data_IF_217074708416
#
_entry.id   IF_217074708416
#
_cell.length_a   1.000
_cell.length_b   1.000
_cell.length_c   1.000
_cell.angle_alpha   90.00
_cell.angle_beta   90.00
_cell.angle_gamma   90.00
#
_symmetry.space_group_name_H-M   'P 1'
#
loop_
_entity.id
_entity.type
_entity.pdbx_description
1 polymer ?
#
# COMPACT_ATOMS: atom_id res chain seq x y z
N UNK A 1 6.16 8.76 -26.33
CA UNK A 1 5.98 9.93 -25.11
C UNK A 1 5.17 8.94 -24.09
N UNK A 2 6.52 9.66 -22.82
CA UNK A 2 5.98 8.85 -21.89
C UNK A 2 4.76 9.42 -21.10
N UNK A 3 3.76 8.71 -20.59
CA UNK A 3 2.27 8.57 -19.91
C UNK A 3 2.80 8.39 -18.26
N UNK A 4 2.22 9.62 -17.93
CA UNK A 4 2.15 8.79 -15.92
C UNK A 4 0.98 8.70 -15.64
N UNK A 5 0.69 7.53 -14.90
CA UNK A 5 -0.56 7.22 -14.14
C UNK A 5 -0.38 7.34 -12.68
N UNK A 6 -1.14 7.49 -12.53
CA UNK A 6 -1.54 7.92 -11.25
C UNK A 6 -2.41 6.76 -10.81
N UNK A 7 -2.04 5.47 -9.96
CA UNK A 7 -2.90 4.65 -9.51
C UNK A 7 -2.42 3.95 -7.87
N UNK A 8 -3.67 4.02 -7.00
CA UNK A 8 -3.32 3.33 -6.02
C UNK A 8 -4.63 2.41 -5.72
N UNK A 9 -4.07 1.21 -4.83
CA UNK A 9 -4.40 0.19 -4.26
C UNK A 9 -4.78 0.09 -3.05
N UNK A 10 -5.72 -0.42 -2.76
CA UNK A 10 -6.61 -0.23 -1.24
C UNK A 10 -6.82 -1.72 -0.89
N UNK A 11 -6.08 -1.93 0.54
CA UNK A 11 -6.64 -3.26 1.18
C UNK A 11 -6.67 -2.61 2.59
N UNK A 12 -8.04 -3.50 2.65
CA UNK A 12 -8.45 -3.20 3.98
C UNK A 12 -8.67 -4.89 4.89
N UNK A 13 -8.52 -6.22 3.92
CA UNK A 13 -8.17 -7.45 5.10
C UNK A 13 -7.07 -7.64 4.47
N UNK A 14 -5.96 -8.69 6.00
CA UNK A 14 -5.02 -9.14 5.71
C UNK A 14 -4.61 -10.12 4.89
N UNK A 15 -5.94 -11.63 4.56
CA UNK A 15 -5.47 -11.97 3.76
C UNK A 15 -6.05 -11.17 1.96
N UNK A 16 -5.60 -10.23 1.98
CA UNK A 16 -5.96 -9.43 0.89
C UNK A 16 -4.11 -8.95 0.40
N UNK A 17 -3.48 -8.70 1.32
CA UNK A 17 -1.96 -8.35 1.17
C UNK A 17 -1.42 -9.41 -0.04
N UNK A 18 -1.48 -10.24 -0.16
CA UNK A 18 -0.85 -11.30 -1.65
C UNK A 18 -1.31 -10.38 -3.11
N UNK A 19 -2.44 -11.02 -2.65
CA UNK A 19 -2.99 -10.00 -4.12
C UNK A 19 -2.93 -8.98 -4.42
N UNK A 20 -3.01 -8.01 -3.47
CA UNK A 20 -2.55 -6.61 -3.72
C UNK A 20 -1.23 -6.31 -3.76
N UNK A 21 -0.25 -7.37 -3.37
CA UNK A 21 1.10 -7.17 -3.87
C UNK A 21 1.38 -7.52 -5.27
N UNK A 22 0.92 -8.78 -5.78
CA UNK A 22 0.82 -9.38 -7.09
C UNK A 22 0.40 -7.91 -8.02
N UNK A 23 -0.86 -7.83 -7.47
CA UNK A 23 -1.24 -6.26 -8.32
C UNK A 23 -0.54 -5.39 -8.57
N UNK A 24 0.48 -4.73 -7.80
CA UNK A 24 1.33 -3.99 -8.10
C UNK A 24 2.39 -4.33 -8.55
N UNK A 25 3.42 -5.19 -8.56
CA UNK A 25 4.41 -6.01 -9.18
C UNK A 25 3.78 -6.21 -10.42
N UNK A 26 2.16 -6.44 -11.09
CA UNK A 26 2.09 -6.51 -12.47
C UNK A 26 2.00 -5.04 -13.18
N UNK A 27 1.42 -4.01 -12.24
CA UNK A 27 1.30 -2.67 -12.98
C UNK A 27 2.75 -2.45 -13.22
N UNK A 28 3.31 -2.53 -12.44
CA UNK A 28 5.09 -2.11 -12.55
C UNK A 28 5.62 -2.83 -13.92
N UNK A 29 5.80 -4.02 -13.86
CA UNK A 29 5.91 -4.64 -14.72
C UNK A 29 5.26 -4.50 -16.23
N UNK A 30 3.99 -3.87 -16.32
CA UNK A 30 3.11 -3.66 -17.60
C UNK A 30 3.19 -2.19 -17.90
N UNK A 31 3.79 -1.19 -16.88
CA UNK A 31 3.90 -0.25 -17.17
C UNK A 31 5.36 0.49 -17.66
N UNK A 32 6.47 -0.52 -17.24
CA UNK A 32 7.76 -0.96 -17.98
C UNK A 32 7.71 -1.48 -19.40
N UNK A 33 6.69 -2.49 -19.42
CA UNK A 33 6.89 -2.55 -21.09
C UNK A 33 6.45 -1.97 -21.97
N UNK A 34 5.26 -1.22 -21.52
CA UNK A 34 4.90 -0.73 -22.29
C UNK A 34 5.03 1.40 -22.20
N UNK A 35 6.42 1.52 -21.86
CA UNK A 35 6.67 2.65 -21.66
C UNK A 35 5.98 3.88 -20.89
N UNK A 36 5.25 3.49 -19.71
CA UNK A 36 4.92 4.04 -18.72
C UNK A 36 5.00 4.57 -17.75
N UNK A 37 5.42 5.66 -17.53
CA UNK A 37 5.71 6.16 -15.81
C UNK A 37 4.66 6.26 -14.76
N UNK A 38 4.55 5.15 -13.77
CA UNK A 38 4.12 5.23 -12.86
C UNK A 38 3.91 5.84 -11.22
N UNK A 39 2.80 5.94 -10.95
CA UNK A 39 2.89 6.41 -9.36
C UNK A 39 1.97 5.51 -8.62
N UNK A 40 2.56 4.77 -8.06
CA UNK A 40 1.76 4.09 -7.25
C UNK A 40 1.63 3.83 -5.64
N UNK A 41 0.70 3.97 -5.47
CA UNK A 41 0.30 4.03 -3.69
C UNK A 41 -0.41 2.46 -3.53
N UNK A 42 0.02 2.04 -2.57
CA UNK A 42 -0.87 1.09 -1.89
C UNK A 42 -1.14 1.83 -0.63
N UNK A 43 -2.45 1.90 -0.06
CA UNK A 43 -3.40 2.03 1.10
C UNK A 43 -3.60 1.03 2.06
N UNK A 44 -3.39 0.93 3.04
CA UNK A 44 -3.99 -0.34 4.04
C UNK A 44 -4.56 0.96 5.08
N UNK A 45 -6.01 0.08 5.33
CA UNK A 45 -6.65 0.34 6.44
C UNK A 45 -7.60 -1.04 6.83
N UNK A 46 -8.56 -1.00 7.68
CA UNK A 46 -9.11 -1.37 8.98
C UNK A 46 -7.96 -2.71 9.27
N UNK A 47 -8.49 -4.08 8.76
CA UNK A 47 -7.67 -4.94 9.84
C UNK A 47 -6.01 -5.10 8.56
N UNK A 48 -5.99 -4.85 7.53
CA UNK A 48 -5.19 -4.94 6.96
C UNK A 48 -4.01 -4.34 7.23
N UNK A 49 -3.82 -3.16 8.46
CA UNK A 49 -2.84 -2.72 9.26
C UNK A 49 -2.38 -3.53 10.16
N UNK A 50 -3.08 -4.91 10.68
CA UNK A 50 -2.24 -5.90 11.22
C UNK A 50 -1.26 -6.29 10.73
N UNK A 51 -0.91 -6.60 9.48
CA UNK A 51 0.14 -6.98 8.85
C UNK A 51 1.30 -6.24 8.64
N UNK A 52 0.82 -5.10 8.71
CA UNK A 52 2.13 -4.07 8.77
C UNK A 52 3.07 -3.54 9.82
N UNK A 53 2.44 -4.24 11.24
CA UNK A 53 3.17 -4.08 12.33
C UNK A 53 4.66 -5.22 12.32
N UNK A 54 5.61 -4.79 13.27
CA UNK A 54 6.94 -5.64 13.23
C UNK A 54 6.74 -6.67 14.47
N UNK A 55 5.45 -7.01 14.83
CA UNK A 55 5.30 -7.78 15.80
C UNK A 55 4.24 -9.18 15.18
N UNK A 56 3.79 -9.09 14.02
CA UNK A 56 3.25 -10.09 13.72
C UNK A 56 3.88 -10.86 13.02
N UNK A 57 3.34 -12.16 12.79
CA UNK A 57 4.02 -13.68 12.89
C UNK A 57 4.71 -14.14 11.65
N UNK A 58 5.63 -15.19 10.99
CA UNK A 58 6.80 -15.50 10.23
C UNK A 58 5.98 -14.82 9.42
N UNK A 59 4.86 -15.55 8.88
CA UNK A 59 4.29 -14.88 7.65
C UNK A 59 4.41 -13.30 7.15
N UNK A 60 4.54 -12.65 8.28
CA UNK A 60 4.38 -11.04 8.41
C UNK A 60 5.94 -11.14 7.16
N UNK A 61 7.14 -11.51 8.19
CA UNK A 61 8.31 -11.64 7.44
C UNK A 61 8.45 -11.57 5.55
N UNK A 62 7.38 -13.04 4.86
CA UNK A 62 7.84 -12.41 3.87
C UNK A 62 6.96 -10.93 3.44
N UNK A 63 5.91 -11.07 3.99
CA UNK A 63 5.06 -9.55 3.30
C UNK A 63 6.38 -8.68 3.32
N UNK A 64 6.86 -8.20 4.81
CA UNK A 64 7.86 -7.17 4.48
C UNK A 64 9.00 -7.14 3.55
N UNK A 65 9.28 -8.25 3.42
CA UNK A 65 10.35 -8.57 1.99
C UNK A 65 9.78 -8.16 1.02
N UNK A 66 8.38 -8.71 0.52
CA UNK A 66 7.58 -8.07 -0.57
C UNK A 66 7.49 -6.15 -0.68
N UNK A 67 7.17 -6.17 0.50
CA UNK A 67 6.93 -4.54 0.69
C UNK A 67 8.27 -3.83 0.53
N UNK A 68 9.30 -4.22 0.56
CA UNK A 68 10.70 -3.59 0.93
C UNK A 68 11.11 -3.62 -0.85
N UNK A 69 10.78 -4.47 -1.35
CA UNK A 69 11.22 -4.45 -3.29
C UNK A 69 10.52 -3.96 -3.62
N UNK A 70 9.11 -3.56 -3.50
CA UNK A 70 7.87 -2.82 -4.08
C UNK A 70 8.16 -1.55 -3.80
N UNK A 71 8.74 -0.98 -2.41
CA UNK A 71 9.28 0.62 -2.37
C UNK A 71 10.56 0.85 -3.21
N UNK A 72 11.11 0.30 -2.94
CA UNK A 72 12.68 -0.08 -3.63
C UNK A 72 12.41 0.60 -5.11
N UNK A 73 11.30 0.22 -5.58
CA UNK A 73 10.99 0.18 -7.35
C UNK A 73 9.84 1.49 -7.01
N UNK A 74 9.73 2.32 -6.16
CA UNK A 74 8.81 3.43 -6.16
C UNK A 74 7.73 3.81 -5.58
N UNK A 75 7.08 2.58 -5.15
CA UNK A 75 5.79 2.29 -4.38
C UNK A 75 5.90 3.03 -3.10
N UNK A 76 4.88 3.58 -2.59
CA UNK A 76 4.99 4.58 -1.38
C UNK A 76 3.63 3.81 -0.62
N UNK A 77 3.63 2.93 0.47
CA UNK A 77 2.79 2.18 1.58
C UNK A 77 2.24 3.66 2.26
N UNK A 78 1.15 3.73 2.62
CA UNK A 78 0.43 4.00 3.75
C UNK A 78 -0.80 3.33 4.89
N UNK A 79 -0.29 3.92 5.57
CA UNK A 79 -1.32 3.29 6.99
C UNK A 79 -2.39 3.83 7.57
N UNK A 80 -3.32 3.56 7.69
CA UNK A 80 -4.56 4.31 8.45
C UNK A 80 -4.10 4.34 10.16
N UNK A 81 -4.16 5.87 10.40
CA UNK A 81 -3.99 5.92 11.61
C UNK A 81 -5.18 6.01 12.49
N UNK A 82 -6.76 6.04 12.20
CA UNK A 82 -7.51 5.12 12.90
C UNK A 82 -7.66 3.64 13.00
N UNK A 83 -7.18 3.76 11.60
CA UNK A 83 -7.44 2.11 12.20
C UNK A 83 -6.10 1.37 13.00
N UNK A 84 -4.92 1.77 13.11
CA UNK A 84 -4.19 1.26 14.30
C UNK A 84 -4.22 1.72 15.55
N UNK A 85 -5.40 2.83 15.69
CA UNK A 85 -6.19 3.07 16.71
C UNK A 85 -6.84 2.34 17.38
N UNK A 86 -8.36 1.42 16.58
CA UNK A 86 -9.57 0.67 16.73
C UNK A 86 -8.19 -0.61 17.07
N UNK A 87 -7.20 -1.05 16.30
CA UNK A 87 -6.09 -2.04 16.46
C UNK A 87 -5.48 -1.94 17.99
N UNK A 88 -4.91 -1.03 18.37
CA UNK A 88 -4.38 -0.71 19.56
C UNK A 88 -3.11 -1.14 19.45
N UNK A 89 -2.80 -0.61 18.16
CA UNK A 89 -1.64 -0.26 17.48
C UNK A 89 -0.61 0.97 17.21
N UNK A 90 0.56 0.79 18.06
CA UNK A 90 1.16 2.10 18.01
C UNK A 90 2.12 2.56 17.41
N UNK A 91 2.35 3.94 16.52
CA UNK A 91 2.96 4.07 15.84
C UNK A 91 4.33 3.54 15.49
N UNK A 92 4.98 3.35 16.86
CA UNK A 92 6.72 2.46 16.87
C UNK A 92 6.43 1.09 16.59
N UNK A 93 5.40 0.79 16.41
CA UNK A 93 4.87 -0.46 15.78
C UNK A 93 5.24 -1.20 14.39
N UNK A 94 4.57 0.23 13.85
CA UNK A 94 4.76 -0.24 12.49
C UNK A 94 5.67 0.07 11.37
N UNK A 95 6.04 -1.10 10.40
CA UNK A 95 7.36 -1.12 9.81
C UNK A 95 7.50 0.74 9.46
N UNK A 96 8.88 0.89 9.75
CA UNK A 96 9.51 2.01 9.56
C UNK A 96 9.60 3.26 8.04
N UNK A 97 9.07 1.89 6.79
CA UNK A 97 9.06 2.78 5.80
C UNK A 97 7.59 2.81 5.21
N UNK A 98 6.76 1.83 6.18
CA UNK A 98 5.14 2.62 5.81
C UNK A 98 4.91 3.99 6.25
N UNK A 99 4.43 4.71 5.70
CA UNK A 99 4.04 6.58 6.04
C UNK A 99 2.23 5.89 6.43
N UNK A 100 2.31 6.87 8.07
CA UNK A 100 0.86 6.98 8.29
C UNK A 100 0.58 8.34 7.97
N UNK A 101 -1.05 8.40 7.83
CA UNK A 101 -2.02 9.03 7.51
C UNK A 101 -3.09 9.07 7.99
N UNK A 102 -3.67 10.01 8.86
CA UNK A 102 -4.71 10.17 9.77
C UNK A 102 -6.00 9.57 9.28
N UNK A 103 -6.11 9.47 7.64
CA UNK A 103 -7.38 8.62 7.94
C UNK A 103 -7.14 7.93 6.30
N UNK A 104 -6.94 6.20 6.06
CA UNK A 104 -6.78 6.18 4.74
C UNK A 104 -7.93 6.29 3.70
N UNK A 105 -9.06 6.59 4.36
CA UNK A 105 -10.29 6.66 3.71
C UNK A 105 -10.26 7.81 3.23
N UNK A 106 -10.01 9.19 4.22
CA UNK A 106 -9.72 10.38 3.39
C UNK A 106 -8.62 10.54 2.26
N UNK A 107 -7.66 10.06 2.50
CA UNK A 107 -6.41 10.11 1.39
C UNK A 107 -6.51 9.47 -0.06
N UNK A 108 -7.48 8.02 0.32
CA UNK A 108 -8.24 7.55 -0.67
C UNK A 108 -9.18 8.79 -2.08
N UNK A 109 -9.97 9.33 -0.87
CA UNK A 109 -10.90 10.19 -1.61
C UNK A 109 -9.92 11.86 -2.58
N UNK A 110 -9.18 11.83 -1.32
CA UNK A 110 -8.18 13.01 -1.60
C UNK A 110 -7.21 12.85 -3.17
N UNK A 111 -6.56 11.45 -3.32
CA UNK A 111 -5.89 11.05 -4.52
C UNK A 111 -7.48 10.68 -5.39
N UNK A 112 -8.57 10.38 -5.60
CA UNK A 112 -9.36 10.26 -6.26
C UNK A 112 -9.65 11.53 -7.35
N UNK A 113 -9.35 12.54 -6.55
CA UNK A 113 -10.23 13.86 -6.88
C UNK A 113 -8.90 14.49 -7.63
N UNK A 114 -7.29 13.98 -7.08
CA UNK A 114 -6.21 14.16 -7.76
C UNK A 114 -6.31 13.39 -9.36
N UNK A 115 -6.47 12.79 -9.65
CA UNK A 115 -7.05 11.94 -10.81
C UNK A 115 -6.79 10.34 -10.52
N UNK A 116 -5.69 9.97 -9.61
CA UNK A 116 -5.65 8.55 -9.09
C UNK A 116 -6.40 7.46 -9.50
N UNK A 117 -6.54 6.43 -10.23
CA UNK A 117 -7.52 5.18 -10.52
C UNK A 117 -7.71 4.50 -9.48
N UNK A 118 -8.50 4.07 -9.09
CA UNK A 118 -8.32 3.27 -7.90
C UNK A 118 -8.86 2.01 -7.90
N UNK A 119 -7.94 1.10 -7.09
CA UNK A 119 -8.46 -0.38 -7.42
C UNK A 119 -7.84 -1.03 -6.40
N UNK A 120 -9.53 -1.76 -6.21
CA UNK A 120 -9.43 -2.63 -4.64
C UNK A 120 -9.13 -3.93 -5.05
N UNK A 121 -8.15 -4.91 -4.62
CA UNK A 121 -7.84 -6.30 -5.56
C UNK A 121 -8.42 -7.49 -4.38
#
# INVERSE_FOLDING_TARGET
>A
MNKMLNILLHTDEEDRWAITCKNAETILKMAEMGNYTVNLEIVANSFAVKSLSADSFASTLKLKDTLIALQDKGVNIYCCSESMNFLEIDSSMILPFVKVVPSGVFHIALRQHEGFAYIKP
#
